data_IF_801699969002
#
_entry.id   IF_801699969002
#
_cell.length_a   1.000
_cell.length_b   1.000
_cell.length_c   1.000
_cell.angle_alpha   90.00
_cell.angle_beta   90.00
_cell.angle_gamma   90.00
#
_symmetry.space_group_name_H-M   'P 1'
#
loop_
_entity.id
_entity.type
_entity.pdbx_description
1 polymer ?
#
# COMPACT_ATOMS: atom_id res chain seq x y z
N UNK A 1 47.34 10.12 -21.89
CA UNK A 1 46.30 10.86 -22.40
C UNK A 1 45.18 9.92 -22.79
N UNK A 2 44.92 8.50 -23.14
CA UNK A 2 44.66 7.47 -22.94
C UNK A 2 43.63 6.42 -22.15
N UNK A 3 44.22 6.88 -21.25
CA UNK A 3 43.45 5.90 -19.71
C UNK A 3 42.28 7.12 -19.15
N UNK A 4 42.43 8.59 -19.64
CA UNK A 4 41.62 9.48 -18.86
C UNK A 4 40.27 9.42 -19.95
N UNK A 5 40.62 9.49 -21.51
CA UNK A 5 39.12 9.49 -22.52
C UNK A 5 38.98 8.11 -21.82
N UNK A 6 39.46 6.50 -21.70
CA UNK A 6 38.53 5.79 -21.48
C UNK A 6 37.84 5.87 -20.58
N UNK A 7 38.40 6.30 -19.20
CA UNK A 7 37.55 6.49 -17.96
C UNK A 7 36.68 7.52 -18.09
N UNK A 8 36.48 8.74 -19.25
CA UNK A 8 35.02 9.57 -19.22
C UNK A 8 34.37 8.21 -20.03
N UNK A 9 34.72 7.77 -21.58
CA UNK A 9 34.30 6.88 -22.40
C UNK A 9 33.60 6.15 -21.57
N UNK A 10 33.79 5.31 -20.56
CA UNK A 10 33.15 4.32 -19.87
C UNK A 10 32.22 4.95 -18.84
N UNK A 11 32.30 6.11 -18.50
CA UNK A 11 31.52 6.95 -17.43
C UNK A 11 30.55 7.25 -18.07
N UNK A 12 30.75 7.63 -19.39
CA UNK A 12 29.94 8.15 -20.50
C UNK A 12 28.53 7.08 -20.52
N UNK A 13 29.47 6.08 -20.86
CA UNK A 13 29.06 4.73 -20.91
C UNK A 13 28.13 3.90 -20.07
N UNK A 14 28.81 3.95 -18.62
CA UNK A 14 27.51 3.68 -17.79
C UNK A 14 26.46 4.17 -17.65
N UNK A 15 26.66 5.36 -17.42
CA UNK A 15 25.59 6.92 -17.59
C UNK A 15 24.89 6.75 -18.37
N UNK A 16 24.61 6.24 -19.58
CA UNK A 16 24.06 6.42 -20.82
C UNK A 16 23.19 4.87 -20.91
N UNK A 17 23.54 3.78 -20.54
CA UNK A 17 23.40 2.74 -20.83
C UNK A 17 22.99 1.84 -19.11
N UNK A 18 23.13 2.53 -18.10
CA UNK A 18 22.74 2.21 -17.36
C UNK A 18 22.43 1.02 -16.24
N UNK A 19 22.33 0.85 -15.49
CA UNK A 19 22.36 -0.84 -14.79
C UNK A 19 21.11 -1.25 -15.44
N UNK A 20 21.19 -2.71 -16.03
CA UNK A 20 20.41 -3.33 -16.40
C UNK A 20 19.30 -2.68 -17.27
N UNK A 21 20.07 -1.95 -18.64
CA UNK A 21 18.90 -1.38 -19.63
C UNK A 21 18.08 0.16 -19.28
N UNK A 22 18.52 0.21 -17.84
CA UNK A 22 17.61 1.11 -17.41
C UNK A 22 18.86 2.40 -17.35
N UNK A 23 18.41 3.38 -17.68
CA UNK A 23 19.79 5.22 -17.67
C UNK A 23 19.68 5.46 -16.57
N UNK A 24 20.09 5.66 -15.87
CA UNK A 24 20.40 6.44 -14.70
C UNK A 24 19.97 7.42 -14.29
N UNK A 25 19.69 8.62 -15.32
CA UNK A 25 18.60 9.89 -15.45
C UNK A 25 17.13 9.34 -14.37
N UNK A 26 16.96 8.30 -15.27
CA UNK A 26 15.43 7.47 -15.31
C UNK A 26 15.50 7.50 -13.71
N UNK A 27 16.26 6.05 -13.46
CA UNK A 27 16.86 5.93 -11.61
C UNK A 27 16.09 7.62 -10.58
N UNK A 28 17.28 8.20 -10.86
CA UNK A 28 17.14 9.59 -10.56
C UNK A 28 16.10 10.48 -10.02
N UNK A 29 14.87 10.34 -11.40
CA UNK A 29 14.15 10.90 -11.36
C UNK A 29 12.91 10.55 -11.19
N UNK A 30 12.74 8.76 -10.93
CA UNK A 30 12.05 7.96 -10.30
C UNK A 30 12.22 7.85 -8.91
N UNK A 31 13.24 8.01 -8.88
CA UNK A 31 13.54 8.41 -7.02
C UNK A 31 12.74 9.87 -6.66
N UNK A 32 12.79 10.91 -7.24
CA UNK A 32 12.72 12.48 -6.78
C UNK A 32 11.14 12.06 -7.15
N UNK A 33 10.66 11.42 -7.92
CA UNK A 33 9.43 10.89 -7.48
C UNK A 33 8.97 10.19 -6.45
N UNK A 34 9.55 9.46 -6.21
CA UNK A 34 8.74 8.54 -4.95
C UNK A 34 9.52 9.04 -3.83
N UNK A 35 10.22 10.01 -3.73
CA UNK A 35 10.60 11.00 -2.38
C UNK A 35 9.34 12.39 -2.30
N UNK A 36 9.13 12.37 -3.44
CA UNK A 36 8.21 13.59 -3.57
C UNK A 36 6.52 12.97 -2.96
N UNK A 37 6.69 11.80 -3.19
CA UNK A 37 5.41 10.91 -2.43
C UNK A 37 5.56 11.14 -1.36
N UNK A 38 6.97 10.64 -0.79
CA UNK A 38 7.14 10.07 0.81
C UNK A 38 6.39 11.57 1.49
N UNK A 39 6.81 12.57 1.05
CA UNK A 39 6.90 14.00 1.40
C UNK A 39 4.90 14.57 1.87
N UNK A 40 4.43 13.92 0.87
CA UNK A 40 2.84 14.13 0.34
C UNK A 40 1.99 13.67 1.51
N UNK A 41 2.76 12.20 1.88
CA UNK A 41 2.04 11.21 2.71
C UNK A 41 1.54 11.89 3.78
N UNK A 42 2.53 12.84 4.83
CA UNK A 42 1.21 13.33 5.89
C UNK A 42 0.54 14.61 5.37
N UNK A 43 0.78 15.42 4.43
CA UNK A 43 -0.84 16.33 3.81
C UNK A 43 -1.41 15.93 3.57
N UNK A 44 -1.21 15.08 2.80
CA UNK A 44 -2.70 13.56 2.55
C UNK A 44 -3.38 13.17 3.09
N UNK A 45 -2.52 12.59 4.18
CA UNK A 45 -3.75 12.04 4.93
C UNK A 45 -4.42 12.68 6.13
N UNK A 46 -3.28 13.87 6.54
CA UNK A 46 -4.18 15.47 7.19
C UNK A 46 -5.39 15.65 6.24
N UNK A 47 -5.46 15.67 4.98
CA UNK A 47 -6.60 16.20 4.05
C UNK A 47 -7.70 15.07 3.95
N UNK A 48 -7.32 13.65 3.80
CA UNK A 48 -8.41 12.59 4.15
C UNK A 48 -8.91 12.47 5.28
N UNK A 49 -8.59 12.73 6.37
CA UNK A 49 -8.81 13.00 7.67
C UNK A 49 -9.65 13.61 8.30
N UNK A 50 -9.24 14.88 7.85
CA UNK A 50 -10.23 16.19 7.63
C UNK A 50 -11.50 16.34 7.40
N UNK A 51 -11.32 15.75 5.78
CA UNK A 51 -12.13 15.21 4.86
C UNK A 51 -13.44 14.35 5.58
N UNK A 52 -13.21 13.34 6.23
CA UNK A 52 -13.86 12.06 6.37
C UNK A 52 -14.07 12.74 8.28
N UNK A 53 -13.82 13.96 8.79
CA UNK A 53 -14.39 14.67 10.23
C UNK A 53 -15.29 15.22 9.90
N UNK A 54 -15.57 16.13 8.66
CA UNK A 54 -16.10 16.95 8.28
C UNK A 54 -17.33 16.48 7.96
N UNK A 55 -17.59 14.63 7.14
CA UNK A 55 -18.26 14.57 6.62
C UNK A 55 -19.31 13.32 8.22
N UNK A 56 -18.23 13.27 8.92
CA UNK A 56 -18.71 12.40 10.03
C UNK A 56 -19.25 13.66 11.40
N UNK A 57 -18.05 14.60 11.03
CA UNK A 57 -18.96 15.71 12.20
C UNK A 57 -20.44 16.07 12.57
N UNK A 58 -21.37 15.41 11.93
CA UNK A 58 -22.57 15.53 11.19
C UNK A 58 -23.50 14.62 12.17
N UNK A 59 -22.77 13.57 12.46
CA UNK A 59 -23.27 12.62 13.48
C UNK A 59 -22.84 12.44 14.59
N UNK A 60 -23.13 13.01 16.13
CA UNK A 60 -22.17 12.88 17.08
C UNK A 60 -21.79 11.15 17.62
N UNK A 61 -21.79 10.64 16.79
CA UNK A 61 -21.37 8.72 16.81
C UNK A 61 -20.00 8.51 17.28
N UNK A 62 -19.73 7.94 18.24
CA UNK A 62 -18.50 7.04 18.41
C UNK A 62 -17.68 6.31 17.76
N UNK A 63 -18.73 5.75 16.96
CA UNK A 63 -18.76 4.91 15.61
C UNK A 63 -17.27 5.70 14.82
N UNK A 64 -18.20 7.21 14.67
CA UNK A 64 -17.14 7.83 13.73
C UNK A 64 -15.84 8.33 14.05
N UNK A 65 -15.63 8.52 15.04
CA UNK A 65 -14.33 9.10 15.63
C UNK A 65 -13.46 7.54 15.06
N UNK A 66 -13.98 6.53 16.02
CA UNK A 66 -13.48 5.21 15.55
C UNK A 66 -12.69 5.14 14.26
N UNK A 67 -14.11 5.27 13.24
CA UNK A 67 -13.21 5.25 12.02
C UNK A 67 -12.46 5.93 11.14
N UNK A 68 -12.51 7.40 11.81
CA UNK A 68 -11.37 8.38 11.38
C UNK A 68 -10.22 7.70 11.91
N UNK A 69 -10.28 7.83 13.21
CA UNK A 69 -8.89 7.03 13.24
C UNK A 69 -8.37 6.16 13.07
N UNK A 70 -8.90 5.04 12.46
CA UNK A 70 -8.60 3.62 12.33
C UNK A 70 -8.19 3.86 10.47
N UNK A 71 -8.65 4.90 9.81
CA UNK A 71 -8.09 5.39 8.61
C UNK A 71 -6.83 6.27 8.28
N UNK A 72 -6.51 6.50 9.34
CA UNK A 72 -4.97 7.73 9.52
C UNK A 72 -4.15 6.69 8.79
N UNK A 73 -3.91 5.35 9.18
CA UNK A 73 -2.42 4.46 8.84
C UNK A 73 -2.66 4.32 6.91
N UNK A 74 -3.82 3.77 6.60
CA UNK A 74 -4.18 3.71 5.62
C UNK A 74 -4.06 4.74 4.13
N UNK A 75 -4.62 5.98 4.98
CA UNK A 75 -4.45 7.43 4.55
C UNK A 75 -2.77 7.97 4.52
N UNK A 76 -2.09 7.28 5.16
CA UNK A 76 -0.82 7.79 5.20
C UNK A 76 0.19 6.50 4.21
N UNK A 77 -0.19 5.74 4.02
CA UNK A 77 0.39 4.61 3.23
C UNK A 77 -0.13 4.81 2.00
N UNK A 78 -1.42 5.44 1.31
CA UNK A 78 -1.80 5.33 0.25
C UNK A 78 -0.76 6.15 -1.00
N UNK A 79 -0.43 7.43 -0.80
CA UNK A 79 0.69 8.02 -1.24
C UNK A 79 1.69 7.37 -1.15
N UNK A 80 2.54 6.33 -0.46
CA UNK A 80 3.50 5.81 -0.72
C UNK A 80 3.23 4.77 -1.72
N UNK A 81 2.00 4.26 -1.79
CA UNK A 81 1.85 2.93 -3.05
C UNK A 81 1.44 3.84 -4.51
N UNK A 82 1.06 4.88 -4.54
CA UNK A 82 0.76 5.99 -5.47
C UNK A 82 2.04 6.52 -5.85
N UNK A 83 3.33 6.42 -5.04
CA UNK A 83 3.97 7.04 -5.34
C UNK A 83 5.11 5.98 -6.24
N UNK A 84 5.45 5.07 -5.19
CA UNK A 84 6.07 3.78 -5.88
C UNK A 84 5.11 3.18 -7.34
N UNK A 85 4.55 3.48 -7.76
CA UNK A 85 3.53 2.62 -9.10
C UNK A 85 4.00 3.78 -9.70
N UNK A 86 3.98 5.18 -9.82
CA UNK A 86 4.00 6.51 -10.36
C UNK A 86 5.84 6.81 -10.82
N UNK A 87 6.25 6.54 -10.19
CA UNK A 87 7.83 6.42 -9.95
C UNK A 87 8.73 5.05 -10.71
N UNK A 88 7.90 3.86 -10.60
CA UNK A 88 7.89 2.63 -11.31
C UNK A 88 8.03 2.80 -12.68
N UNK A 89 6.25 3.25 -13.10
CA UNK A 89 6.07 3.79 -14.29
C UNK A 89 6.90 4.69 -15.52
N UNK A 90 7.46 5.04 -14.92
CA UNK A 90 8.42 6.25 -15.43
C UNK A 90 9.93 5.64 -16.06
N UNK A 91 10.28 3.97 -15.38
CA UNK A 91 11.33 3.25 -15.51
C UNK A 91 11.18 2.79 -16.80
N UNK A 92 11.61 2.82 -18.29
CA UNK A 92 12.14 1.81 -19.35
C UNK A 92 12.64 0.71 -18.70
N UNK A 93 11.90 -0.12 -18.31
CA UNK A 93 12.47 -1.68 -17.81
C UNK A 93 12.33 -2.99 -18.71
N UNK A 94 13.22 -3.56 -19.02
CA UNK A 94 12.95 -4.59 -19.75
C UNK A 94 12.56 -6.02 -19.31
N UNK A 95 11.83 -6.83 -19.85
CA UNK A 95 10.80 -7.78 -19.83
C UNK A 95 10.48 -8.24 -18.47
N UNK A 96 11.76 -9.02 -18.10
CA UNK A 96 11.40 -9.42 -17.10
C UNK A 96 11.71 -9.25 -15.42
N UNK A 97 12.42 -7.66 -15.94
CA UNK A 97 12.43 -6.84 -14.34
C UNK A 97 10.80 -5.84 -14.48
N UNK A 98 10.04 -6.01 -15.41
CA UNK A 98 8.94 -5.65 -15.74
C UNK A 98 7.94 -6.06 -14.56
N UNK A 99 8.12 -7.42 -15.55
CA UNK A 99 6.89 -8.36 -14.27
C UNK A 99 7.53 -8.71 -12.93
N UNK A 100 8.61 -8.31 -12.80
CA UNK A 100 8.73 -8.32 -10.87
C UNK A 100 8.08 -6.75 -10.57
N UNK A 101 9.03 -5.68 -11.39
CA UNK A 101 7.98 -4.54 -10.86
C UNK A 101 6.49 -4.65 -10.51
N UNK A 102 5.98 -4.78 -11.80
CA UNK A 102 4.26 -5.02 -11.71
C UNK A 102 3.88 -5.78 -10.59
N UNK A 103 4.47 -6.92 -10.64
CA UNK A 103 4.17 -7.56 -9.33
C UNK A 103 4.23 -7.00 -7.99
N UNK A 104 5.01 -5.96 -7.50
CA UNK A 104 5.50 -5.62 -6.54
C UNK A 104 4.35 -4.58 -6.30
N UNK A 105 4.06 -3.88 -7.48
CA UNK A 105 2.92 -2.63 -7.50
C UNK A 105 1.70 -3.12 -7.08
N UNK A 106 1.10 -4.75 -7.52
CA UNK A 106 -0.11 -5.16 -7.22
C UNK A 106 0.15 -5.55 -6.55
N UNK A 107 1.05 -6.25 -5.69
CA UNK A 107 1.23 -6.61 -4.15
C UNK A 107 1.14 -4.98 -3.07
N UNK A 108 1.43 -4.51 -3.51
CA UNK A 108 1.01 -3.18 -2.57
C UNK A 108 -0.23 -2.21 -2.50
N UNK A 109 -0.70 -2.52 -4.08
CA UNK A 109 -2.28 -2.13 -4.33
C UNK A 109 -3.12 -3.58 -3.51
N UNK A 110 -2.65 -4.38 -2.94
CA UNK A 110 -3.75 -5.59 -2.60
C UNK A 110 -3.58 -4.96 -1.04
N UNK A 111 -2.17 -4.87 -0.45
CA UNK A 111 -1.57 -4.76 0.56
C UNK A 111 -2.82 -3.37 1.28
N UNK A 112 -2.29 -2.88 0.48
CA UNK A 112 -3.16 -1.42 0.79
C UNK A 112 -4.84 -1.45 1.08
N UNK A 113 -5.49 -2.71 0.32
CA UNK A 113 -7.28 -2.86 0.18
C UNK A 113 -7.32 -3.83 1.18
N UNK A 114 -6.85 -4.61 1.65
CA UNK A 114 -6.89 -5.39 2.90
C UNK A 114 -6.66 -4.90 4.27
N UNK A 115 -5.66 -4.19 4.08
CA UNK A 115 -5.08 -2.88 5.08
C UNK A 115 -6.32 -2.11 5.60
N UNK A 116 -6.84 -1.44 4.72
CA UNK A 116 -8.09 -0.85 4.55
C UNK A 116 -9.26 -1.11 5.01
N UNK A 117 -9.58 -2.78 4.46
CA UNK A 117 -10.53 -3.26 4.81
C UNK A 117 -10.31 -4.13 6.65
N UNK A 118 -8.67 -4.16 7.03
CA UNK A 118 -9.15 -4.69 8.40
C UNK A 118 -9.03 -3.88 9.47
N UNK A 119 -8.79 -2.47 8.71
CA UNK A 119 -9.08 -1.20 9.77
C UNK A 119 -10.45 -1.01 10.15
N UNK A 120 -11.13 -0.77 9.08
CA UNK A 120 -12.70 -0.14 9.01
C UNK A 120 -13.64 -1.73 9.99
N UNK A 121 -12.88 -2.87 10.18
CA UNK A 121 -13.81 -3.74 11.46
C UNK A 121 -13.91 -3.69 12.48
N UNK A 122 -12.91 -2.71 12.86
CA UNK A 122 -12.41 -2.07 14.01
C UNK A 122 -13.80 -1.34 14.98
N UNK A 123 -14.14 -0.42 14.39
CA UNK A 123 -14.98 0.56 13.82
C UNK A 123 -16.87 0.17 14.11
N UNK A 124 -16.67 -0.99 13.09
CA UNK A 124 -17.85 -1.58 13.08
C UNK A 124 -18.54 -2.37 14.38
N UNK A 125 -17.63 -2.85 14.77
CA UNK A 125 -18.11 -3.02 16.41
C UNK A 125 -18.45 -2.27 17.18
N UNK A 126 -18.33 -1.05 17.55
CA UNK A 126 -18.77 0.10 17.95
C UNK A 126 -20.87 0.26 17.68
N UNK A 127 -20.91 0.00 16.10
CA UNK A 127 -22.59 -0.30 15.61
C UNK A 127 -22.97 -1.31 16.29
N UNK A 128 -22.54 -2.70 16.00
CA UNK A 128 -22.64 -3.79 16.70
C UNK A 128 -23.16 -4.00 18.01
N UNK A 129 -22.17 -3.53 18.77
CA UNK A 129 -22.43 -3.28 20.20
C UNK A 129 -23.79 -2.01 20.49
N UNK A 130 -23.87 -1.44 19.73
CA UNK A 130 -25.01 -0.45 20.21
C UNK A 130 -26.71 -1.23 19.70
N UNK A 131 -26.63 -1.89 18.91
CA UNK A 131 -27.67 -2.24 18.34
C UNK A 131 -27.95 -3.95 18.86
N UNK A 132 -26.79 -4.64 19.54
CA UNK A 132 -27.31 -5.58 20.25
C UNK A 132 -27.79 -6.12 22.21
N UNK A 133 -28.62 -5.57 22.41
CA UNK A 133 -29.06 -5.98 23.50
C UNK A 133 -28.92 -7.75 23.39
N UNK A 134 -28.79 -8.27 22.38
CA UNK A 134 -29.03 -10.07 22.34
C UNK A 134 -27.56 -10.37 22.41
N UNK A 135 -26.69 -9.59 21.88
CA UNK A 135 -25.49 -10.82 21.69
C UNK A 135 -24.56 -10.25 23.00
N UNK A 136 -23.72 -11.03 23.98
CA UNK A 136 -22.91 -10.25 24.81
C UNK A 136 -21.63 -9.75 24.29
N UNK A 137 -20.84 -8.57 24.76
CA UNK A 137 -19.72 -8.15 24.37
C UNK A 137 -18.76 -8.95 24.49
N UNK A 138 -18.92 -9.80 25.03
CA UNK A 138 -17.13 -11.17 24.26
C UNK A 138 -17.63 -11.61 23.31
N UNK A 139 -18.95 -11.88 23.15
CA UNK A 139 -19.15 -12.65 21.90
C UNK A 139 -18.72 -11.51 20.83
N UNK A 140 -19.33 -10.53 20.53
CA UNK A 140 -19.14 -9.47 19.92
C UNK A 140 -17.40 -9.32 19.73
N UNK A 141 -16.90 -9.16 20.18
CA UNK A 141 -15.05 -9.00 20.24
C UNK A 141 -14.67 -10.28 19.66
N UNK A 142 -15.39 -11.24 20.10
CA UNK A 142 -14.52 -12.92 19.13
C UNK A 142 -14.79 -12.46 17.89
N UNK A 143 -15.78 -12.18 17.46
CA UNK A 143 -16.61 -12.08 16.24
C UNK A 143 -15.43 -11.09 15.34
N UNK A 144 -15.33 -9.77 16.01
CA UNK A 144 -14.33 -8.99 15.46
C UNK A 144 -13.11 -9.68 14.96
N UNK A 145 -12.48 -10.15 16.25
CA UNK A 145 -11.02 -10.46 16.07
C UNK A 145 -11.18 -12.03 14.76
N UNK A 146 -11.90 -12.72 15.03
CA UNK A 146 -11.83 -13.73 13.92
C UNK A 146 -12.64 -13.19 12.48
N UNK A 147 -12.90 -12.32 12.25
CA UNK A 147 -13.23 -11.21 10.74
C UNK A 147 -12.10 -10.65 10.67
N UNK A 148 -11.03 -9.79 11.35
CA UNK A 148 -9.58 -9.30 11.23
C UNK A 148 -9.19 -10.40 10.84
N UNK A 149 -8.97 -11.78 11.33
CA UNK A 149 -8.14 -12.92 11.33
C UNK A 149 -8.28 -13.01 10.03
N UNK A 150 -9.84 -13.44 9.52
CA UNK A 150 -9.89 -13.90 7.87
C UNK A 150 -9.33 -12.71 6.88
N UNK A 151 -9.79 -11.71 7.09
CA UNK A 151 -8.95 -10.71 6.71
C UNK A 151 -8.26 -10.13 5.98
N UNK A 152 -7.05 -10.97 7.33
CA UNK A 152 -5.73 -10.75 6.86
C UNK A 152 -4.94 -12.04 6.44
N UNK A 153 -5.52 -13.23 6.60
CA UNK A 153 -5.30 -14.55 6.04
C UNK A 153 -5.81 -14.37 4.47
N UNK A 154 -6.71 -13.67 3.94
CA UNK A 154 -7.42 -13.34 2.32
C UNK A 154 -6.11 -12.30 1.69
N UNK A 155 -5.65 -11.44 2.75
CA UNK A 155 -4.85 -10.19 1.95
C UNK A 155 -3.32 -11.52 1.90
N UNK A 156 -3.27 -11.77 3.17
CA UNK A 156 -1.73 -12.80 2.59
C UNK A 156 -1.92 -13.48 1.53
N UNK A 157 -3.00 -14.60 1.74
CA UNK A 157 -3.21 -14.81 0.33
C UNK A 157 -3.58 -14.59 -1.37
N UNK A 158 -4.02 -13.60 -1.16
CA UNK A 158 -3.83 -12.34 -2.52
C UNK A 158 -2.68 -12.26 -3.00
N UNK A 159 -1.89 -11.91 -1.78
CA UNK A 159 -0.41 -11.16 -2.15
C UNK A 159 0.58 -12.57 -2.61
N UNK A 160 0.32 -13.92 -2.21
CA UNK A 160 1.21 -14.95 -2.32
C UNK A 160 0.76 -15.42 -3.68
N UNK A 161 -0.93 -15.67 -4.26
CA UNK A 161 -1.36 -15.83 -5.54
C UNK A 161 -0.55 -15.12 -6.35
N UNK A 162 -0.55 -13.88 -6.50
CA UNK A 162 0.64 -12.85 -7.49
C UNK A 162 1.88 -13.10 -7.29
N UNK A 163 2.72 -14.15 -6.43
CA UNK A 163 4.01 -14.19 -6.64
C UNK A 163 3.83 -15.78 -7.16
N UNK A 164 2.55 -16.54 -7.73
CA UNK A 164 2.52 -17.41 -8.39
C UNK A 164 2.48 -18.95 -7.38
N UNK A 165 2.03 -18.41 -6.33
CA UNK A 165 2.06 -19.50 -4.87
C UNK A 165 0.60 -19.71 -4.93
N UNK A 166 0.01 -20.60 -5.61
CA UNK A 166 -1.36 -21.35 -5.65
C UNK A 166 -1.86 -21.82 -4.14
N UNK A 167 -2.53 -21.10 -3.70
CA UNK A 167 -3.47 -21.28 -2.57
C UNK A 167 -4.29 -22.23 -2.29
N UNK A 168 -4.82 -22.42 -3.02
CA UNK A 168 -6.22 -23.41 -3.42
C UNK A 168 -5.81 -24.67 -2.93
N UNK A 169 -4.99 -25.34 -3.36
CA UNK A 169 -4.34 -26.46 -3.00
C UNK A 169 -4.05 -27.18 -1.14
N UNK A 170 -3.29 -25.63 -0.86
CA UNK A 170 -2.74 -25.28 0.59
C UNK A 170 -4.10 -25.55 1.52
N UNK A 171 -5.37 -24.68 0.65
CA UNK A 171 -6.56 -25.09 1.40
C UNK A 171 -7.41 -25.90 1.38
N UNK A 172 -7.16 -26.50 0.01
CA UNK A 172 -8.42 -27.49 0.24
C UNK A 172 -7.70 -28.77 1.03
N UNK A 173 -6.47 -28.74 1.16
CA UNK A 173 -6.03 -30.21 1.84
C UNK A 173 -5.06 -31.16 2.06
#
# INVERSE_FOLDING_TARGET
>A
MDILKNFQNLFVDVWQKGISGINISEIIVALVIFIFFLFLRGIFSKFVIKRLEKYVSKTSNKFDNSLVSSMEGPAKFFPIVLGFFVATSYLTIETDAADFVDTINRSLITILIFWTFHQIIGPLSVVIKSVGDLLSKDLINWIIKAVKVLIFILGVAAVLELWGIKIGPIIAG
#
